data_IF_900493216953
#
_entry.id   IF_900493216953
#
_cell.length_a   1.000
_cell.length_b   1.000
_cell.length_c   1.000
_cell.angle_alpha   90.00
_cell.angle_beta   90.00
_cell.angle_gamma   90.00
#
_symmetry.space_group_name_H-M   'P 1'
#
loop_
_entity.id
_entity.type
_entity.pdbx_description
1 polymer ?
#
# COMPACT_ATOMS: atom_id res chain seq x y z
N UNK A 1 6.84 -55.41 6.63
CA UNK A 1 5.33 -54.12 7.42
C UNK A 1 4.85 -53.95 6.47
N UNK A 2 3.95 -54.63 6.23
CA UNK A 2 2.69 -54.42 4.75
C UNK A 2 2.64 -53.14 4.38
N UNK A 3 2.23 -52.72 3.32
CA UNK A 3 2.11 -51.35 3.19
C UNK A 3 1.40 -50.43 3.30
N UNK A 4 -0.04 -51.31 3.70
CA UNK A 4 -1.00 -50.42 4.19
C UNK A 4 -0.90 -50.18 5.50
N UNK A 5 0.11 -50.83 6.87
CA UNK A 5 0.38 -50.55 7.65
C UNK A 5 1.34 -48.88 7.89
N UNK A 6 1.62 -48.83 6.86
CA UNK A 6 2.63 -47.51 6.51
C UNK A 6 1.38 -46.61 6.28
N UNK A 7 0.57 -46.56 5.16
CA UNK A 7 -0.19 -46.01 4.70
C UNK A 7 -1.32 -45.02 6.08
N UNK A 8 -1.85 -46.30 6.88
CA UNK A 8 -2.73 -46.19 8.19
C UNK A 8 -2.12 -45.08 8.95
N UNK A 9 -0.69 -45.67 9.41
CA UNK A 9 0.40 -45.18 10.55
C UNK A 9 0.48 -43.42 9.93
N UNK A 10 0.89 -43.30 8.78
CA UNK A 10 1.31 -42.06 8.00
C UNK A 10 0.26 -41.05 8.15
N UNK A 11 -1.20 -41.36 7.40
CA UNK A 11 -2.49 -40.81 7.71
C UNK A 11 -3.32 -40.48 9.29
N UNK A 12 -2.68 -41.64 9.98
CA UNK A 12 -3.31 -41.14 11.74
C UNK A 12 -1.81 -40.09 12.31
N UNK A 13 -0.34 -40.02 11.86
CA UNK A 13 0.13 -39.24 12.26
C UNK A 13 -0.58 -37.73 11.59
N UNK A 14 -0.65 -37.91 10.33
CA UNK A 14 -1.04 -36.39 9.66
C UNK A 14 -2.79 -35.93 10.29
N UNK A 15 -3.06 -37.00 10.45
CA UNK A 15 -4.80 -36.23 11.26
C UNK A 15 -4.81 -35.66 12.98
N UNK A 16 -3.87 -36.54 13.14
CA UNK A 16 -3.59 -36.00 15.07
C UNK A 16 -2.51 -34.42 14.71
N UNK A 17 -1.29 -34.63 14.28
CA UNK A 17 -0.84 -33.29 13.93
C UNK A 17 -1.22 -32.36 13.06
N UNK A 18 -2.14 -32.52 12.70
CA UNK A 18 -3.18 -31.61 11.77
C UNK A 18 -4.13 -30.86 13.42
N UNK A 19 -4.82 -31.87 13.78
CA UNK A 19 -5.72 -31.57 14.85
C UNK A 19 -5.07 -30.92 16.18
N UNK A 20 -3.95 -30.96 16.26
CA UNK A 20 -3.01 -30.08 17.73
C UNK A 20 -2.49 -29.34 17.03
N UNK A 21 -2.71 -29.05 15.61
CA UNK A 21 -1.90 -27.50 15.03
C UNK A 21 -3.30 -26.75 15.09
N UNK A 22 -4.24 -27.38 14.44
CA UNK A 22 -5.59 -26.56 14.65
C UNK A 22 -5.59 -26.11 15.61
N UNK A 23 -5.65 -26.98 17.12
CA UNK A 23 -6.15 -26.41 18.43
C UNK A 23 -5.39 -25.56 18.62
N UNK A 24 -3.90 -25.56 18.65
CA UNK A 24 -2.51 -24.58 19.13
C UNK A 24 -2.34 -24.32 18.49
N UNK A 25 -2.37 -23.54 16.72
CA UNK A 25 -1.97 -22.71 15.74
C UNK A 25 -0.56 -22.21 16.55
N UNK A 26 -0.46 -21.64 17.69
CA UNK A 26 0.75 -21.01 18.15
C UNK A 26 2.08 -21.45 18.86
N UNK A 27 2.04 -23.10 17.87
CA UNK A 27 3.34 -24.10 18.31
C UNK A 27 4.04 -24.56 16.62
N UNK A 28 3.25 -23.68 16.12
CA UNK A 28 4.12 -23.67 14.23
C UNK A 28 4.20 -21.78 14.24
N UNK A 29 2.91 -21.29 14.30
CA UNK A 29 3.14 -19.44 14.46
C UNK A 29 3.62 -18.78 15.12
N UNK A 30 4.57 -17.94 15.25
CA UNK A 30 4.83 -17.01 16.32
C UNK A 30 3.56 -15.70 15.90
N UNK A 31 3.40 -15.79 16.87
CA UNK A 31 2.31 -14.41 16.97
C UNK A 31 3.03 -13.03 16.51
N UNK A 32 3.03 -12.69 15.61
CA UNK A 32 3.20 -11.36 14.83
C UNK A 32 2.83 -10.12 16.26
N UNK A 33 3.68 -9.46 16.77
CA UNK A 33 3.06 -8.30 17.38
C UNK A 33 3.24 -7.42 16.47
N UNK A 34 1.94 -6.63 16.13
CA UNK A 34 2.39 -5.68 15.04
C UNK A 34 2.85 -4.31 15.64
N UNK A 35 3.80 -4.16 14.53
CA UNK A 35 4.37 -2.94 14.85
C UNK A 35 3.53 -1.26 15.42
N UNK A 36 2.74 -1.27 14.70
CA UNK A 36 1.40 -0.31 15.77
C UNK A 36 0.29 -1.16 15.84
N UNK A 37 -0.70 -0.54 15.98
CA UNK A 37 -2.12 -0.99 16.02
C UNK A 37 -3.41 0.34 16.11
N UNK A 38 -3.77 0.48 14.73
CA UNK A 38 -4.81 1.27 14.41
C UNK A 38 -6.43 0.95 14.80
N UNK A 39 -7.13 1.72 15.22
CA UNK A 39 -8.33 1.47 15.58
C UNK A 39 -9.27 2.26 14.25
N UNK A 40 -8.97 2.99 13.69
CA UNK A 40 -9.31 4.09 13.15
C UNK A 40 -8.45 4.08 11.75
N UNK A 41 -9.01 3.29 10.80
CA UNK A 41 -8.24 3.00 9.40
C UNK A 41 -8.96 3.77 8.20
N UNK A 42 -8.54 5.14 7.95
CA UNK A 42 -9.60 6.09 6.84
C UNK A 42 -9.57 4.98 5.71
N UNK A 43 -10.76 4.29 5.10
CA UNK A 43 -10.88 3.64 4.02
C UNK A 43 -10.77 4.65 2.68
N UNK A 44 -9.94 4.30 1.47
CA UNK A 44 -9.37 5.54 1.03
C UNK A 44 -9.11 6.48 1.29
N UNK A 45 -8.63 6.67 2.41
CA UNK A 45 -7.96 7.82 3.52
C UNK A 45 -8.69 8.74 4.00
N UNK A 46 -10.20 8.26 4.18
CA UNK A 46 -11.17 8.75 4.44
C UNK A 46 -12.47 9.61 3.53
N UNK A 47 -12.81 8.12 2.77
CA UNK A 47 -13.77 9.16 2.05
C UNK A 47 -14.98 9.29 2.17
N UNK A 48 -15.34 9.02 3.88
CA UNK A 48 -16.34 9.70 4.17
C UNK A 48 -16.62 11.40 4.50
N UNK A 49 -15.52 11.99 4.63
CA UNK A 49 -14.25 13.10 5.13
C UNK A 49 -14.36 13.85 4.34
N UNK A 50 -14.01 13.29 3.05
CA UNK A 50 -13.64 13.94 1.63
C UNK A 50 -13.65 13.16 0.74
N UNK A 51 -13.04 13.97 -0.55
CA UNK A 51 -13.15 13.35 -1.61
C UNK A 51 -11.93 11.80 -1.77
N UNK A 52 -12.62 11.03 -1.83
CA UNK A 52 -11.50 9.60 -1.81
C UNK A 52 -10.06 10.14 -2.30
N UNK A 53 -9.67 9.14 -1.91
CA UNK A 53 -7.98 8.48 -2.52
C UNK A 53 -6.95 10.34 -2.99
N UNK A 54 -7.58 11.96 -2.20
CA UNK A 54 -7.15 12.83 -2.14
C UNK A 54 -6.45 13.24 -0.89
N UNK A 55 -5.46 14.25 -1.12
CA UNK A 55 -4.47 14.84 0.01
C UNK A 55 -5.69 15.44 1.09
N UNK A 56 -6.64 16.10 0.67
CA UNK A 56 -7.48 16.50 1.30
C UNK A 56 -8.43 15.81 2.20
N UNK A 57 -8.89 14.63 1.55
CA UNK A 57 -9.40 13.71 2.81
C UNK A 57 -8.69 13.45 3.52
N UNK A 58 -7.44 12.72 3.30
CA UNK A 58 -5.94 12.49 3.85
C UNK A 58 -5.87 13.33 5.39
N UNK A 59 -5.76 14.62 5.20
CA UNK A 59 -5.66 15.87 5.83
C UNK A 59 -7.02 15.44 6.71
N UNK A 60 -7.87 15.93 6.41
CA UNK A 60 -9.32 15.78 7.22
C UNK A 60 -9.60 14.69 7.99
N UNK A 61 -9.70 13.32 7.36
CA UNK A 61 -9.51 12.56 8.04
C UNK A 61 -8.34 12.01 9.83
N UNK A 62 -7.09 12.76 9.14
CA UNK A 62 -6.15 12.90 10.13
C UNK A 62 -6.60 14.09 11.10
N UNK A 63 -7.14 15.41 10.46
CA UNK A 63 -7.53 15.57 11.49
C UNK A 63 -8.46 15.30 12.58
N UNK A 64 -9.12 14.63 12.21
CA UNK A 64 -10.61 13.83 13.04
C UNK A 64 -10.11 12.66 13.30
N UNK A 65 -8.83 12.29 13.98
CA UNK A 65 -8.95 11.16 14.60
C UNK A 65 -8.13 9.95 14.14
N UNK A 66 -8.44 10.08 12.58
CA UNK A 66 -7.52 8.15 11.95
C UNK A 66 -6.38 8.34 12.78
N UNK A 67 -6.28 6.95 12.50
CA UNK A 67 -4.54 6.61 12.84
C UNK A 67 -4.18 5.81 11.91
N UNK A 68 -4.80 5.91 10.33
CA UNK A 68 -3.63 4.89 9.53
C UNK A 68 -4.47 5.56 8.15
N UNK A 69 -4.02 5.91 7.26
CA UNK A 69 -4.72 6.28 6.17
C UNK A 69 -4.35 4.56 5.34
N UNK A 70 -5.78 4.11 4.60
CA UNK A 70 -5.65 3.00 3.61
C UNK A 70 -5.53 3.56 2.31
N UNK A 71 -5.19 3.69 1.16
CA UNK A 71 -5.33 4.16 -0.17
C UNK A 71 -5.09 2.83 -1.44
N UNK A 72 -5.21 3.08 -2.28
CA UNK A 72 -5.26 2.52 -3.37
C UNK A 72 -3.99 2.83 -4.27
N UNK A 73 -3.55 1.85 -5.28
CA UNK A 73 -2.61 2.48 -6.13
C UNK A 73 -2.27 2.10 -7.65
N UNK A 74 -2.29 2.61 -8.53
CA UNK A 74 -2.30 2.23 -9.93
C UNK A 74 -0.49 2.78 -10.79
N UNK A 75 -0.72 2.18 -11.82
CA UNK A 75 0.65 3.16 -12.50
C UNK A 75 -0.09 3.78 -13.73
N UNK A 76 0.49 4.91 -13.79
CA UNK A 76 0.18 5.59 -14.96
C UNK A 76 0.83 4.58 -16.33
N UNK A 77 0.75 5.13 -17.76
CA UNK A 77 1.59 4.96 -18.71
C UNK A 77 3.30 5.28 -18.73
N UNK A 78 3.58 6.06 -18.02
CA UNK A 78 5.32 6.83 -17.49
C UNK A 78 5.76 6.19 -16.68
N UNK A 79 4.60 5.16 -16.02
CA UNK A 79 5.50 4.57 -14.41
C UNK A 79 5.52 5.18 -13.14
N UNK A 80 4.74 6.28 -13.37
CA UNK A 80 4.26 6.65 -12.12
C UNK A 80 3.00 6.21 -11.18
N UNK A 81 3.82 6.21 -9.90
CA UNK A 81 2.51 5.57 -8.71
C UNK A 81 1.46 6.50 -8.80
N UNK A 82 0.51 6.43 -8.78
CA UNK A 82 -0.56 7.23 -8.76
C UNK A 82 -1.71 6.66 -7.50
N UNK A 83 -1.95 7.67 -6.46
CA UNK A 83 -3.02 6.80 -5.37
C UNK A 83 -4.64 7.15 -6.18
N UNK A 84 -5.00 6.15 -6.91
CA UNK A 84 -6.67 5.82 -7.23
C UNK A 84 -7.34 4.49 -6.91
N UNK A 85 -8.41 4.75 -6.76
CA UNK A 85 -8.70 3.41 -6.86
C UNK A 85 -9.18 2.49 -7.94
N UNK A 86 -10.01 3.16 -8.90
CA UNK A 86 -10.46 2.52 -9.82
C UNK A 86 -9.49 2.59 -11.30
N UNK A 87 -9.44 1.62 -11.89
CA UNK A 87 -8.31 0.96 -13.01
C UNK A 87 -9.25 2.24 -14.23
N UNK A 88 -10.11 3.04 -14.18
CA UNK A 88 -10.41 4.09 -15.26
C UNK A 88 -11.26 5.14 -14.69
N UNK A 89 -10.71 6.07 -15.20
CA UNK A 89 -11.21 8.05 -14.85
C UNK A 89 -12.30 8.18 -14.58
N UNK A 90 -13.52 7.28 -15.09
CA UNK A 90 -15.04 7.24 -15.71
C UNK A 90 -15.43 7.95 -14.44
N UNK A 91 -15.33 7.15 -13.34
CA UNK A 91 -16.31 7.97 -12.04
C UNK A 91 -15.64 9.01 -11.19
N UNK A 92 -14.26 8.99 -11.27
CA UNK A 92 -13.78 9.82 -10.39
C UNK A 92 -13.94 11.77 -10.75
N UNK A 93 -13.57 11.17 -12.10
CA UNK A 93 -12.76 13.06 -13.67
C UNK A 93 -13.83 12.98 -14.83
N UNK A 94 -14.99 11.97 -14.82
CA UNK A 94 -15.69 12.36 -15.81
C UNK A 94 -14.78 11.49 -17.16
N UNK A 95 -13.85 11.43 -17.27
CA UNK A 95 -13.34 11.04 -18.46
C UNK A 95 -13.14 9.40 -18.89
N UNK A 96 -13.59 9.20 -20.19
CA UNK A 96 -13.43 7.95 -20.01
C UNK A 96 -11.42 7.30 -20.42
N UNK A 97 -11.41 6.36 -20.06
CA UNK A 97 -9.95 6.00 -19.94
C UNK A 97 -9.41 5.01 -19.25
N UNK A 98 -8.33 4.67 -19.47
CA UNK A 98 -7.86 3.46 -17.89
C UNK A 98 -6.78 4.53 -17.36
N UNK A 99 -6.00 4.78 -16.24
CA UNK A 99 -5.41 5.41 -15.97
C UNK A 99 -3.43 4.85 -16.48
N UNK A 100 -3.59 3.36 -16.74
CA UNK A 100 -1.92 2.91 -17.66
C UNK A 100 -1.95 3.57 -18.72
N UNK A 101 -2.93 3.84 -19.72
CA UNK A 101 -3.01 4.24 -20.85
C UNK A 101 -2.83 5.74 -21.09
N UNK A 102 -2.53 6.50 -19.79
CA UNK A 102 -2.48 8.26 -19.81
C UNK A 102 -0.89 8.56 -18.96
N UNK A 103 -0.22 9.30 -19.73
CA UNK A 103 0.99 9.80 -18.80
C UNK A 103 0.53 10.75 -17.59
N UNK A 104 1.20 11.18 -16.47
CA UNK A 104 1.00 11.45 -15.25
C UNK A 104 0.53 13.14 -15.48
N UNK A 105 0.83 13.69 -16.64
CA UNK A 105 0.82 15.02 -16.68
C UNK A 105 -0.62 15.27 -17.47
N UNK A 106 -0.84 14.29 -17.65
CA UNK A 106 -2.24 14.69 -18.47
C UNK A 106 -2.94 13.70 -18.00
N UNK A 107 -3.36 13.62 -16.77
CA UNK A 107 -4.11 12.60 -16.24
C UNK A 107 -5.25 14.23 -15.40
N UNK A 108 -6.13 14.07 -15.51
CA UNK A 108 -7.46 14.84 -15.30
C UNK A 108 -7.43 15.04 -13.79
N UNK A 109 -8.00 16.12 -13.19
CA UNK A 109 -7.96 16.28 -12.06
C UNK A 109 -9.72 15.46 -11.52
N UNK A 110 -9.68 15.17 -10.20
CA UNK A 110 -10.79 14.42 -9.73
C UNK A 110 -12.06 15.80 -9.33
N UNK A 111 -13.49 15.46 -9.96
CA UNK A 111 -14.27 16.10 -9.81
C UNK A 111 -14.44 16.50 -8.11
N UNK A 112 -14.89 17.65 -8.17
CA UNK A 112 -15.02 18.22 -6.79
C UNK A 112 -16.43 17.65 -6.45
N UNK A 113 -17.06 16.98 -7.06
CA UNK A 113 -18.42 16.38 -6.49
C UNK A 113 -18.22 14.87 -6.89
N UNK A 114 -18.29 13.80 -6.02
CA UNK A 114 -18.30 12.47 -5.71
C UNK A 114 -19.24 11.98 -5.01
N UNK A 115 -20.22 10.77 -5.50
CA UNK A 115 -20.48 10.25 -5.28
C UNK A 115 -19.88 9.33 -4.09
N UNK A 116 -20.04 9.08 -2.79
CA UNK A 116 -20.14 8.10 -1.95
C UNK A 116 -19.87 6.75 -2.71
N UNK A 117 -18.73 5.98 -2.52
CA UNK A 117 -18.97 4.66 -3.24
C UNK A 117 -19.96 3.33 -2.36
N UNK A 118 -19.81 3.93 -1.47
CA UNK A 118 -21.00 2.99 -0.34
C UNK A 118 -22.64 3.80 -0.18
N UNK A 119 -22.55 4.78 -0.68
CA UNK A 119 -23.50 5.56 -0.59
C UNK A 119 -23.72 6.43 -1.52
N UNK A 120 -24.61 6.35 -2.65
CA UNK A 120 -24.61 6.74 -3.50
C UNK A 120 -25.71 7.89 -3.73
N UNK A 121 -26.48 8.13 -2.42
CA UNK A 121 -27.75 9.12 -2.00
C UNK A 121 -27.02 10.28 -0.97
N UNK A 122 -25.32 10.24 -0.55
CA UNK A 122 -24.19 10.76 -0.44
C UNK A 122 -23.61 11.70 -1.36
N UNK A 123 -23.56 12.98 -1.22
CA UNK A 123 -22.71 13.64 -2.77
C UNK A 123 -21.89 14.11 -1.57
N UNK A 124 -20.54 13.89 -1.40
CA UNK A 124 -18.86 14.59 -1.41
C UNK A 124 -18.88 15.74 -2.00
N UNK A 125 -18.76 16.56 -1.65
CA UNK A 125 -18.63 18.33 -2.13
C UNK A 125 -17.09 18.63 -1.61
N UNK A 126 -16.18 19.48 -2.28
CA UNK A 126 -14.97 20.33 -2.12
C UNK A 126 -15.67 21.70 -2.61
N UNK A 127 -15.62 22.69 -0.90
CA UNK A 127 -16.15 23.75 -1.35
C UNK A 127 -15.07 24.57 -1.98
N UNK A 128 -13.43 24.20 -1.62
CA UNK A 128 -12.60 24.63 -2.39
C UNK A 128 -12.34 24.89 -3.83
N UNK A 129 -12.83 24.94 -4.82
CA UNK A 129 -12.36 24.43 -5.84
C UNK A 129 -11.80 25.69 -6.72
N UNK A 130 -10.88 26.63 -5.80
CA UNK A 130 -10.41 27.50 -6.22
C UNK A 130 -8.48 26.32 -6.34
N UNK A 131 -8.36 25.82 -5.43
CA UNK A 131 -7.47 25.09 -5.20
C UNK A 131 -7.45 23.67 -6.10
N UNK A 132 -6.90 24.00 -7.23
CA UNK A 132 -6.81 22.56 -8.38
C UNK A 132 -5.78 21.63 -7.62
N UNK A 133 -5.12 21.90 -7.27
CA UNK A 133 -3.61 21.35 -6.56
C UNK A 133 -4.56 19.68 -5.72
N UNK A 134 -5.56 20.41 -4.91
CA UNK A 134 -6.09 19.03 -3.92
C UNK A 134 -6.92 18.76 -4.78
N UNK A 135 -7.39 18.99 -5.69
CA UNK A 135 -7.99 18.20 -6.99
C UNK A 135 -7.10 17.48 -7.79
N UNK A 136 -5.94 17.18 -7.71
CA UNK A 136 -4.98 16.31 -8.65
C UNK A 136 -4.85 14.96 -7.86
N UNK A 137 -5.25 14.41 -8.84
CA UNK A 137 -4.69 12.54 -8.62
C UNK A 137 -3.20 12.48 -7.93
N UNK A 138 -3.18 12.65 -6.60
CA UNK A 138 -1.96 12.10 -5.98
C UNK A 138 -0.88 11.16 -6.73
N UNK A 139 0.62 11.84 -6.82
CA UNK A 139 1.81 10.59 -6.68
C UNK A 139 1.31 9.81 -5.16
N UNK A 140 1.97 8.77 -5.59
CA UNK A 140 2.31 7.45 -4.14
C UNK A 140 3.46 8.69 -3.16
N UNK A 141 4.58 8.85 -3.89
CA UNK A 141 5.28 9.42 -3.66
C UNK A 141 5.00 11.01 -2.37
N UNK A 142 4.33 11.21 -3.37
CA UNK A 142 3.66 13.12 -2.00
C UNK A 142 3.15 12.52 -1.08
N UNK A 143 2.22 11.19 -1.12
CA UNK A 143 1.43 11.24 0.34
C UNK A 143 2.82 10.81 1.19
N UNK A 144 3.89 9.86 0.96
CA UNK A 144 4.56 9.30 2.15
C UNK A 144 5.72 10.27 2.29
N UNK A 145 5.85 11.74 1.70
CA UNK A 145 6.84 13.07 1.76
C UNK A 145 5.77 13.95 2.86
N UNK A 146 4.09 13.76 2.50
CA UNK A 146 3.25 14.56 2.92
C UNK A 146 2.71 14.17 4.35
N UNK A 147 3.18 12.64 4.52
CA UNK A 147 3.23 12.06 6.01
C UNK A 147 3.72 11.00 6.45
N UNK A 148 5.03 11.14 6.92
CA UNK A 148 6.07 10.66 6.91
C UNK A 148 6.15 9.45 8.34
N UNK A 149 5.35 10.17 8.75
CA UNK A 149 4.94 9.18 10.36
C UNK A 149 3.31 8.74 10.50
N UNK A 150 2.84 8.72 9.56
CA UNK A 150 1.67 8.09 9.33
C UNK A 150 1.68 6.73 8.94
N UNK A 151 0.96 5.92 9.71
CA UNK A 151 1.07 4.49 9.36
C UNK A 151 0.17 4.30 7.73
N UNK A 152 0.30 3.86 6.90
CA UNK A 152 -0.20 3.64 5.44
C UNK A 152 -0.67 1.69 4.93
N UNK A 153 -1.65 1.82 4.64
CA UNK A 153 -2.23 0.52 4.46
C UNK A 153 -1.98 0.74 2.80
N UNK A 154 -1.05 -0.23 1.59
CA UNK A 154 -1.30 0.22 0.58
C UNK A 154 -1.98 -1.11 -0.20
N UNK A 155 -2.96 -0.77 -0.70
CA UNK A 155 -3.82 -1.84 -1.63
C UNK A 155 -3.47 -2.00 -3.48
N UNK A 156 -2.92 -2.49 -3.67
CA UNK A 156 -2.01 -2.94 -4.96
C UNK A 156 -3.37 -3.44 -6.05
N UNK A 157 -3.63 -2.53 -6.85
CA UNK A 157 -4.90 -2.78 -7.48
C UNK A 157 -4.51 -3.64 -8.98
N UNK A 158 -3.16 -3.84 -9.22
CA UNK A 158 -2.40 -4.12 -10.53
C UNK A 158 -1.86 -5.30 -10.14
N UNK A 159 -1.74 -6.28 -10.81
CA UNK A 159 -0.49 -7.23 -10.90
C UNK A 159 0.42 -6.95 -11.78
N UNK A 160 1.04 -6.11 -11.48
CA UNK A 160 2.08 -4.92 -12.44
C UNK A 160 3.65 -5.21 -11.29
N UNK A 161 4.72 -5.59 -11.81
CA UNK A 161 5.87 -5.94 -11.30
C UNK A 161 6.49 -4.48 -10.99
N UNK A 162 6.43 -3.67 -11.65
CA UNK A 162 6.75 -1.81 -11.75
C UNK A 162 5.72 -1.34 -10.86
N UNK A 163 5.00 -1.56 -10.29
CA UNK A 163 4.24 -0.82 -9.38
C UNK A 163 4.24 -1.45 -7.79
N UNK A 164 4.43 -2.78 -8.20
CA UNK A 164 4.99 -3.61 -7.09
C UNK A 164 6.54 -3.12 -6.36
N UNK A 165 7.43 -3.06 -7.36
CA UNK A 165 8.45 -2.64 -7.03
C UNK A 165 8.74 -0.92 -6.54
N UNK A 166 8.14 -0.25 -7.08
CA UNK A 166 8.00 1.34 -6.53
C UNK A 166 7.29 0.99 -4.75
N UNK A 167 6.50 0.19 -5.17
CA UNK A 167 5.71 0.00 -2.99
C UNK A 167 6.96 -0.54 -2.32
N UNK A 168 7.35 -1.61 -3.01
CA UNK A 168 8.16 -2.49 -2.13
C UNK A 168 9.41 -1.09 -1.76
N UNK A 169 10.11 -0.64 -2.35
CA UNK A 169 10.95 0.04 -1.77
C UNK A 169 10.66 1.12 -0.84
N UNK A 170 9.72 1.18 -0.50
CA UNK A 170 8.94 2.19 1.05
C UNK A 170 8.79 1.44 2.05
N UNK A 171 8.49 -0.50 2.05
CA UNK A 171 8.56 -0.86 2.96
C UNK A 171 9.76 -1.92 3.29
N UNK A 172 10.89 -1.77 3.53
CA UNK A 172 12.06 -2.40 3.46
C UNK A 172 12.41 -2.44 4.81
N UNK A 173 12.35 -3.15 5.77
CA UNK A 173 12.88 -3.86 7.23
C UNK A 173 13.88 -4.72 7.34
N UNK A 174 14.48 -4.93 6.76
CA UNK A 174 15.73 -6.22 7.08
C UNK A 174 16.20 -6.39 5.83
N UNK A 175 17.85 -7.41 5.94
CA UNK A 175 18.97 -7.19 5.55
C UNK A 175 18.47 -7.94 3.83
N UNK A 176 17.50 -9.11 4.12
CA UNK A 176 17.22 -9.39 2.72
C UNK A 176 16.77 -9.09 1.56
N UNK A 177 15.70 -7.74 2.40
CA UNK A 177 14.56 -6.76 1.66
C UNK A 177 15.42 -5.80 1.15
N UNK A 178 16.65 -5.54 1.84
CA UNK A 178 17.70 -4.61 1.56
C UNK A 178 18.50 -4.95 -0.28
N UNK A 179 18.95 -6.31 -0.04
CA UNK A 179 19.85 -7.22 -0.95
C UNK A 179 18.91 -7.09 -2.46
N UNK A 180 17.58 -7.40 -1.89
CA UNK A 180 16.60 -7.46 -3.38
C UNK A 180 16.60 -6.23 -3.63
N UNK A 181 16.49 -5.42 -2.68
CA UNK A 181 16.22 -3.86 -3.54
C UNK A 181 17.20 -3.28 -4.54
N UNK A 182 19.01 -3.06 -3.61
CA UNK A 182 20.03 -2.92 -4.56
C UNK A 182 20.43 -3.64 -5.41
N UNK A 183 20.18 -4.80 -5.44
CA UNK A 183 20.82 -5.93 -5.73
C UNK A 183 20.11 -6.42 -7.14
N UNK A 184 18.69 -6.57 -7.19
CA UNK A 184 17.89 -7.36 -7.93
C UNK A 184 17.12 -6.37 -8.87
N UNK A 185 16.37 -5.62 -7.52
CA UNK A 185 15.53 -4.18 -8.53
C UNK A 185 16.39 -2.83 -8.73
N UNK A 186 17.63 -2.54 -8.14
CA UNK A 186 19.05 -1.73 -8.85
C UNK A 186 18.21 -0.20 -7.99
N UNK A 187 17.74 -0.56 -7.88
CA UNK A 187 17.12 1.16 -6.88
C UNK A 187 18.28 1.87 -5.96
N UNK A 188 18.77 3.13 -6.27
CA UNK A 188 19.48 3.89 -5.42
C UNK A 188 19.14 4.36 -4.13
N UNK A 189 18.10 3.81 -3.94
CA UNK A 189 17.42 4.77 -2.73
C UNK A 189 16.35 3.63 -2.09
N UNK A 190 15.91 3.62 -0.59
CA UNK A 190 15.21 2.77 0.20
C UNK A 190 14.49 3.35 1.28
N UNK A 191 13.35 3.32 1.62
CA UNK A 191 12.89 3.95 2.96
C UNK A 191 12.62 2.11 4.03
N UNK A 192 13.13 2.80 5.37
CA UNK A 192 12.89 1.52 6.46
C UNK A 192 13.01 2.48 7.44
N UNK A 193 12.50 1.50 8.97
CA UNK A 193 12.49 1.79 10.30
C UNK A 193 13.30 1.18 10.79
N UNK A 194 14.28 1.07 9.99
CA UNK A 194 15.64 0.64 10.87
C UNK A 194 17.06 1.34 10.28
N UNK A 195 17.00 2.50 9.98
CA UNK A 195 18.34 2.74 9.31
C UNK A 195 19.19 2.22 9.66
N UNK A 196 19.95 2.26 10.71
CA UNK A 196 20.90 1.11 11.33
C UNK A 196 21.43 0.29 11.01
N UNK A 197 20.21 -0.13 10.25
CA UNK A 197 20.20 -1.82 10.18
C UNK A 197 21.15 -1.64 8.47
N UNK A 198 20.00 -0.51 7.84
CA UNK A 198 20.35 -0.22 6.30
C UNK A 198 21.54 0.26 6.25
N UNK A 199 21.78 1.15 6.96
CA UNK A 199 23.57 1.78 7.61
C UNK A 199 24.50 0.98 6.93
N UNK A 200 24.50 -0.73 8.34
CA UNK A 200 25.12 -1.86 8.25
C UNK A 200 25.55 -2.65 7.14
N UNK A 201 23.81 -2.91 6.38
CA UNK A 201 24.51 -3.32 5.44
C UNK A 201 25.08 -2.71 3.95
N UNK A 202 24.71 -1.45 4.14
CA UNK A 202 25.25 -0.77 3.06
C UNK A 202 27.01 -0.65 2.53
N UNK A 203 27.38 -0.58 4.10
CA UNK A 203 28.86 -0.54 4.41
C UNK A 203 28.94 -1.97 4.26
N UNK A 204 28.48 -3.03 4.54
CA UNK A 204 29.09 -4.39 4.52
C UNK A 204 29.01 -4.69 2.97
N UNK A 205 28.03 -3.95 2.12
CA UNK A 205 28.07 -4.34 0.71
C UNK A 205 28.84 -3.59 0.07
N UNK A 206 29.57 -2.03 0.15
CA UNK A 206 30.41 -1.19 -0.40
C UNK A 206 29.39 -0.14 -1.05
N UNK A 207 28.00 0.08 -0.73
CA UNK A 207 27.17 0.80 -1.52
C UNK A 207 27.45 2.01 -1.43
N UNK A 208 27.82 3.31 -1.95
CA UNK A 208 27.93 4.32 -1.95
C UNK A 208 26.34 5.43 -1.55
N UNK A 209 26.71 6.37 -0.71
CA UNK A 209 25.65 7.31 -0.56
C UNK A 209 24.82 7.78 -1.61
N UNK A 210 23.99 7.55 -2.41
CA UNK A 210 23.45 9.20 -2.99
C UNK A 210 22.79 9.45 -2.08
N UNK A 211 22.45 10.56 -1.74
CA UNK A 211 21.25 11.47 -0.63
C UNK A 211 20.96 12.05 -2.21
N UNK A 212 19.94 12.02 -2.44
CA UNK A 212 19.13 13.21 -3.16
C UNK A 212 17.79 13.14 -2.55
#
# INVERSE_FOLDING_TARGET
MSIFVVCTTLATVYAVTSYVFLRKPQWIHRIRRPAFIARNIGHRGGAGESIENSLLAFDKGLENGLEMLELDCHLTKDSQAVVHHDFTLNRTTGQFGFIRDVEYDKLPSINSNLQLYYDSSIIISNDNSNDTDLLRIPLLKDVFERYPTTPINIDIKENNDELIKQVYVWILNNEEEFEYAFKKIGVTGVMTDYPTQLQKYLKSNKLEFILE
#
